data_IF_755082007438
#
_entry.id   IF_755082007438
#
_cell.length_a   1.000
_cell.length_b   1.000
_cell.length_c   1.000
_cell.angle_alpha   90.00
_cell.angle_beta   90.00
_cell.angle_gamma   90.00
#
_symmetry.space_group_name_H-M   'P 1'
#
loop_
_entity.id
_entity.type
_entity.pdbx_description
1 polymer ?
#
# COMPACT_ATOMS: atom_id res chain seq x y z
N UNK A 1 14.25 13.83 -4.56
CA UNK A 1 12.83 13.22 -5.08
C UNK A 1 12.91 12.01 -4.84
N UNK A 2 11.72 11.11 -4.32
CA UNK A 2 12.04 9.82 -3.98
C UNK A 2 12.17 8.72 -4.92
N UNK A 3 13.01 7.93 -4.98
CA UNK A 3 12.60 7.06 -6.00
C UNK A 3 11.52 5.66 -5.83
N UNK A 4 11.30 5.17 -7.14
CA UNK A 4 10.40 3.95 -6.97
C UNK A 4 10.52 2.85 -5.86
N UNK A 5 11.71 2.49 -5.87
CA UNK A 5 11.85 1.79 -4.68
C UNK A 5 12.03 2.12 -3.11
N UNK A 6 12.41 3.23 -2.84
CA UNK A 6 11.68 3.82 -1.70
C UNK A 6 9.92 3.99 -1.69
N UNK A 7 9.78 4.48 -2.94
CA UNK A 7 8.08 4.23 -2.69
C UNK A 7 7.40 2.87 -2.18
N UNK A 8 8.12 1.64 -2.90
CA UNK A 8 7.77 0.60 -2.80
C UNK A 8 8.09 0.11 -1.37
N UNK A 9 9.22 0.26 -0.96
CA UNK A 9 9.08 0.16 0.61
C UNK A 9 8.45 0.25 1.56
N UNK A 10 8.28 1.54 1.55
CA UNK A 10 7.03 2.43 2.40
C UNK A 10 5.90 2.13 2.21
N UNK A 11 5.41 1.70 0.89
CA UNK A 11 4.23 0.89 0.62
C UNK A 11 3.82 -0.69 1.48
N UNK A 12 5.30 -1.74 1.39
CA UNK A 12 5.45 -2.52 2.12
C UNK A 12 4.95 -2.63 3.97
N UNK A 13 5.57 -1.67 4.21
CA UNK A 13 5.57 -0.98 5.67
C UNK A 13 4.04 -0.80 6.16
N UNK A 14 3.32 0.47 4.90
CA UNK A 14 2.15 0.23 5.03
C UNK A 14 1.11 -1.10 5.06
N UNK A 15 1.60 -1.47 4.17
CA UNK A 15 0.88 -2.78 3.91
C UNK A 15 0.64 -3.56 4.79
N UNK A 16 2.08 -3.96 5.78
CA UNK A 16 2.54 -4.81 6.79
C UNK A 16 1.62 -4.21 8.17
N UNK A 17 1.74 -2.70 8.19
CA UNK A 17 0.89 -2.29 9.46
C UNK A 17 -0.68 -2.26 9.32
N UNK A 18 -1.54 -2.54 8.12
CA UNK A 18 -2.75 -3.26 7.96
C UNK A 18 -2.72 -4.79 7.89
N UNK A 19 -2.06 -5.33 7.67
CA UNK A 19 -2.09 -6.66 7.91
C UNK A 19 -1.58 -7.50 9.40
N UNK A 20 -1.60 -5.87 10.45
CA UNK A 20 -1.56 -6.60 11.59
C UNK A 20 -0.01 -7.00 12.13
N UNK A 21 0.68 -6.30 11.18
CA UNK A 21 2.67 -6.93 11.47
C UNK A 21 2.76 -7.80 10.21
N UNK A 22 1.88 -8.12 9.62
CA UNK A 22 2.22 -8.91 8.91
C UNK A 22 2.00 -8.66 7.08
N UNK A 23 2.82 -8.95 6.36
CA UNK A 23 2.61 -8.95 5.33
C UNK A 23 1.34 -9.79 4.38
N UNK A 24 0.71 -9.57 4.20
CA UNK A 24 -0.88 -10.09 3.63
C UNK A 24 -0.85 -10.24 2.05
N UNK A 25 -1.56 -11.34 1.45
CA UNK A 25 -2.24 -10.87 0.21
C UNK A 25 -2.97 -10.38 -0.19
N UNK A 26 -3.95 -9.96 0.90
CA UNK A 26 -4.84 -8.72 0.83
C UNK A 26 -6.32 -9.61 0.26
N UNK A 27 -6.93 -9.01 0.28
CA UNK A 27 -8.56 -10.30 -0.39
C UNK A 27 -8.30 -11.00 -1.52
N UNK A 28 -7.16 -10.86 -2.42
CA UNK A 28 -6.89 -11.38 -3.56
C UNK A 28 -5.46 -11.37 -3.75
N UNK A 29 -5.15 -12.49 -2.85
CA UNK A 29 -3.45 -13.52 -2.73
C UNK A 29 -2.85 -13.44 -3.93
N UNK A 30 -3.31 -14.05 -5.15
CA UNK A 30 -3.35 -14.95 -6.30
C UNK A 30 -2.95 -13.38 -7.38
N UNK A 31 -3.40 -12.41 -7.06
CA UNK A 31 -3.34 -11.11 -8.01
C UNK A 31 -1.65 -10.74 -7.95
N UNK A 32 -1.38 -10.99 -7.29
CA UNK A 32 0.30 -10.70 -7.17
C UNK A 32 1.10 -11.51 -7.98
N UNK A 33 1.46 -12.66 -8.13
CA UNK A 33 1.97 -13.58 -8.73
C UNK A 33 1.22 -13.57 -10.85
N UNK A 34 -0.12 -13.18 -10.51
CA UNK A 34 -0.52 -13.07 -11.96
C UNK A 34 -0.28 -11.73 -12.52
N UNK A 35 -0.42 -10.67 -11.55
CA UNK A 35 0.29 -9.24 -12.19
C UNK A 35 1.34 -8.20 -11.41
N UNK A 36 2.83 -8.82 -11.84
CA UNK A 36 3.36 -8.44 -10.51
C UNK A 36 3.90 -6.69 -11.21
N UNK A 37 3.69 -6.41 -12.32
CA UNK A 37 3.24 -4.63 -12.41
C UNK A 37 2.50 -3.95 -11.31
N UNK A 38 1.19 -4.84 -11.43
CA UNK A 38 0.12 -4.23 -11.07
C UNK A 38 0.35 -4.10 -9.19
N UNK A 39 1.26 -5.37 -8.99
CA UNK A 39 1.83 -5.19 -7.17
C UNK A 39 2.61 -4.23 -6.83
N UNK A 40 3.58 -3.79 -8.08
CA UNK A 40 4.32 -2.64 -7.87
C UNK A 40 3.99 -1.01 -8.09
N UNK A 41 2.78 -0.95 -8.54
CA UNK A 41 1.73 0.10 -8.68
C UNK A 41 1.39 0.09 -7.65
N UNK A 42 0.93 -1.11 -6.59
CA UNK A 42 0.55 -0.65 -5.80
C UNK A 42 0.87 -0.45 -4.40
N UNK A 43 1.90 -0.56 -4.36
CA UNK A 43 3.25 -0.38 -3.92
C UNK A 43 3.57 1.07 -3.47
N UNK A 44 3.84 1.15 -4.86
CA UNK A 44 4.47 2.50 -5.40
C UNK A 44 3.79 3.70 -4.97
N UNK A 45 2.68 3.53 -5.96
CA UNK A 45 1.98 5.01 -5.54
C UNK A 45 1.10 4.52 -4.64
N UNK A 46 0.09 3.84 -4.81
CA UNK A 46 -1.11 3.87 -3.39
C UNK A 46 -0.39 3.70 -2.31
N UNK A 47 -0.03 2.51 -2.04
CA UNK A 47 0.91 2.73 -0.35
C UNK A 47 1.73 3.50 0.06
N UNK A 48 2.81 3.57 -1.27
CA UNK A 48 4.22 4.38 -0.67
C UNK A 48 3.84 5.53 -1.36
N UNK A 49 2.92 6.02 -1.82
CA UNK A 49 2.66 7.61 -2.04
C UNK A 49 1.42 8.21 -1.05
N UNK A 50 0.29 8.02 -1.79
CA UNK A 50 -1.29 8.50 -1.59
C UNK A 50 -1.57 8.34 -0.22
N UNK A 51 -1.54 7.64 0.66
CA UNK A 51 -1.02 6.94 1.82
C UNK A 51 -0.41 7.94 2.63
N UNK A 52 0.55 8.35 2.14
CA UNK A 52 1.52 9.35 2.81
C UNK A 52 1.36 10.75 2.97
N UNK A 53 0.17 11.38 2.21
CA UNK A 53 -0.08 12.39 1.95
C UNK A 53 -0.32 13.41 3.10
N UNK A 54 -0.47 14.76 3.67
CA UNK A 54 -0.34 15.13 5.43
C UNK A 54 -1.92 15.55 5.44
N UNK A 55 -3.10 15.24 4.93
CA UNK A 55 -4.13 15.67 5.10
C UNK A 55 -4.62 14.77 5.87
N UNK A 56 -5.11 13.51 5.58
CA UNK A 56 -5.60 12.54 6.58
C UNK A 56 -4.58 11.70 7.37
N UNK A 57 -4.98 11.40 8.26
CA UNK A 57 -4.22 10.66 9.45
C UNK A 57 -5.34 8.78 8.78
N UNK A 58 -4.10 7.67 9.01
CA UNK A 58 -4.76 6.61 8.54
C UNK A 58 -5.85 6.34 8.75
N UNK A 59 -6.48 6.31 10.12
CA UNK A 59 -7.99 5.83 10.29
C UNK A 59 -8.41 7.20 9.58
N UNK A 60 -8.95 7.47 9.21
CA UNK A 60 -9.47 8.70 8.12
C UNK A 60 -9.96 8.48 6.80
N UNK A 61 -8.76 7.85 6.58
CA UNK A 61 -7.77 7.39 5.19
C UNK A 61 -8.76 5.90 5.10
N UNK A 62 -8.61 4.75 5.96
CA UNK A 62 -9.97 3.92 5.93
C UNK A 62 -11.14 3.94 5.74
N UNK A 63 -11.34 4.74 6.92
CA UNK A 63 -12.86 5.28 6.49
C UNK A 63 -13.28 5.74 5.42
N UNK A 64 -12.80 6.13 4.62
CA UNK A 64 -13.08 6.54 3.20
C UNK A 64 -12.52 5.46 2.22
N UNK A 65 -12.55 4.83 2.14
CA UNK A 65 -12.17 3.33 1.74
C UNK A 65 -13.35 2.37 2.10
N UNK A 66 -13.31 2.71 3.03
CA UNK A 66 -14.64 1.17 3.39
C UNK A 66 -16.43 2.03 3.24
N UNK A 67 -16.87 3.52 2.42
CA UNK A 67 -17.71 3.57 2.21
C UNK A 67 -18.25 3.10 0.42
#
# INVERSE_FOLDING_TARGET
>A
MTTLDERYQKGIETRTKFGGGALTGGSTPLAWPMAPDLNRIAGEFLFGSIWHRPALKDTQREMVTLT
#
